data_IF_201313215126
#
_entry.id   IF_201313215126
#
_cell.length_a   1.000
_cell.length_b   1.000
_cell.length_c   1.000
_cell.angle_alpha   90.00
_cell.angle_beta   90.00
_cell.angle_gamma   90.00
#
_symmetry.space_group_name_H-M   'P 1'
#
loop_
_entity.id
_entity.type
_entity.pdbx_description
1 polymer ?
#
# COMPACT_ATOMS: atom_id res chain seq x y z
N UNK A 1 -4.95 28.36 -8.06
CA UNK A 1 -4.88 29.10 -9.37
C UNK A 1 -4.61 29.51 -10.68
N UNK A 2 -5.34 29.68 -11.67
CA UNK A 2 -5.38 29.55 -13.36
C UNK A 2 -4.08 30.34 -13.55
N UNK A 3 -2.78 29.75 -14.39
CA UNK A 3 -1.60 30.56 -14.98
C UNK A 3 -2.12 30.47 -16.40
N UNK A 4 -2.46 32.23 -16.81
CA UNK A 4 -2.81 32.49 -18.36
C UNK A 4 -1.52 32.26 -19.46
N UNK A 5 -1.78 31.84 -20.43
CA UNK A 5 -0.43 32.64 -21.16
C UNK A 5 -0.94 34.17 -21.33
N UNK A 6 0.88 34.64 -21.93
CA UNK A 6 0.97 35.50 -22.37
C UNK A 6 1.87 36.30 -24.01
N UNK A 7 1.82 35.14 -25.08
CA UNK A 7 2.50 34.81 -25.72
C UNK A 7 1.94 34.60 -27.23
N UNK A 8 1.70 34.52 -28.14
CA UNK A 8 1.41 33.97 -29.65
C UNK A 8 1.43 32.23 -29.58
N UNK A 9 2.58 31.69 -28.74
CA UNK A 9 2.95 30.39 -29.03
C UNK A 9 1.65 29.33 -28.79
N UNK A 10 2.03 28.01 -29.21
CA UNK A 10 1.07 27.02 -28.79
C UNK A 10 1.32 26.42 -27.36
N UNK A 11 -0.08 26.73 -26.37
CA UNK A 11 0.41 26.33 -24.99
C UNK A 11 0.53 27.62 -24.16
N UNK A 12 0.75 28.74 -24.94
CA UNK A 12 1.23 30.03 -24.25
C UNK A 12 0.41 31.02 -24.53
N UNK A 13 -1.05 31.17 -25.38
CA UNK A 13 -1.64 31.56 -25.94
C UNK A 13 -1.97 32.61 -24.85
N UNK A 14 -1.87 34.38 -25.39
CA UNK A 14 -1.92 35.43 -24.32
C UNK A 14 -3.54 35.55 -24.13
N UNK A 15 -4.15 35.43 -22.93
CA UNK A 15 -6.00 35.03 -22.32
C UNK A 15 -6.56 33.98 -22.20
N UNK A 16 -5.58 32.93 -22.08
CA UNK A 16 -6.03 31.22 -22.43
C UNK A 16 -5.42 30.55 -21.28
N UNK A 17 -5.89 29.84 -20.43
CA UNK A 17 -5.37 29.12 -19.51
C UNK A 17 -4.34 28.18 -19.80
N UNK A 18 -3.34 28.49 -19.26
CA UNK A 18 -2.04 27.54 -19.62
C UNK A 18 -1.97 26.33 -18.53
N UNK A 19 -2.20 26.61 -17.47
CA UNK A 19 -1.81 25.40 -16.36
C UNK A 19 -2.77 26.59 -15.37
N UNK A 20 -3.38 24.93 -14.42
CA UNK A 20 -3.93 25.47 -12.79
C UNK A 20 -3.60 24.42 -12.28
N UNK A 21 -2.94 25.27 -10.69
CA UNK A 21 -2.67 24.40 -9.79
C UNK A 21 -3.82 23.38 -9.04
N UNK A 22 -3.02 22.04 -9.60
CA UNK A 22 -4.31 21.04 -8.87
C UNK A 22 -4.42 20.98 -7.40
N UNK A 23 -5.63 21.08 -7.15
CA UNK A 23 -5.53 20.77 -5.22
C UNK A 23 -6.53 19.59 -5.15
N UNK A 24 -5.99 18.30 -4.93
CA UNK A 24 -6.56 17.16 -4.22
C UNK A 24 -6.67 16.99 -2.78
N UNK A 25 -7.58 17.59 -2.61
CA UNK A 25 -8.47 17.27 -1.52
C UNK A 25 -8.09 15.36 -0.49
N UNK A 26 -8.17 15.39 0.72
CA UNK A 26 -8.08 14.12 0.99
C UNK A 26 -9.08 13.64 0.76
N UNK A 27 -8.94 11.98 -0.11
CA UNK A 27 -9.94 11.44 -0.14
C UNK A 27 -11.62 11.06 0.84
N UNK A 28 -12.63 11.56 0.67
CA UNK A 28 -14.10 11.25 1.77
C UNK A 28 -14.64 9.98 1.91
N UNK A 29 -15.42 9.42 2.12
CA UNK A 29 -16.26 8.55 2.04
C UNK A 29 -17.38 9.25 1.75
N UNK A 30 -18.23 8.50 0.62
CA UNK A 30 -19.16 9.04 0.10
C UNK A 30 -20.73 7.83 0.39
N UNK A 31 -21.31 7.93 1.01
CA UNK A 31 -22.84 7.02 1.06
C UNK A 31 -23.66 6.93 -0.42
N UNK A 32 -23.92 6.20 -0.22
CA UNK A 32 -25.52 6.11 -1.32
C UNK A 32 -26.39 6.92 -1.61
N UNK A 33 -26.94 8.22 -2.62
CA UNK A 33 -28.17 9.05 -1.87
C UNK A 33 -27.63 10.29 -1.40
N UNK A 34 -25.80 10.32 -1.10
CA UNK A 34 -25.55 11.61 -0.60
C UNK A 34 -25.40 12.53 -1.63
N UNK A 35 -25.54 13.67 -1.47
CA UNK A 35 -25.58 14.89 -2.32
C UNK A 35 -24.10 15.40 -2.40
N UNK A 36 -23.37 15.65 -3.14
CA UNK A 36 -22.02 15.74 -3.38
C UNK A 36 -21.87 17.55 -3.69
N UNK A 37 -21.96 18.53 -3.25
CA UNK A 37 -22.11 20.21 -3.31
C UNK A 37 -20.64 20.51 -3.63
N UNK A 38 -20.33 20.76 -4.61
CA UNK A 38 -18.71 21.58 -5.59
C UNK A 38 -19.50 23.16 -5.54
N UNK A 39 -18.55 24.22 -4.87
CA UNK A 39 -18.45 25.58 -5.10
C UNK A 39 -17.10 26.16 -5.36
N UNK A 40 -17.51 26.93 -6.36
CA UNK A 40 -15.92 28.22 -6.79
C UNK A 40 -16.43 29.40 -6.58
N UNK A 41 -15.83 29.84 -5.78
CA UNK A 41 -15.61 31.14 -5.32
C UNK A 41 -14.63 31.70 -5.97
N UNK A 42 -14.86 32.78 -6.49
CA UNK A 42 -14.36 33.83 -7.25
C UNK A 42 -14.09 35.10 -6.92
N UNK A 43 -12.84 36.14 -7.02
CA UNK A 43 -12.72 37.48 -6.25
C UNK A 43 -13.09 37.94 -7.26
N UNK A 44 -13.33 38.53 -6.97
CA UNK A 44 -14.48 40.20 -7.90
C UNK A 44 -13.00 41.39 -7.80
N UNK A 45 -11.81 41.04 -6.91
CA UNK A 45 -10.98 42.27 -7.05
C UNK A 45 -10.62 42.73 -8.56
N UNK A 46 -10.07 41.79 -9.42
CA UNK A 46 -10.29 42.09 -11.10
C UNK A 46 -10.98 41.42 -11.57
N UNK A 47 -11.50 42.83 -12.66
CA UNK A 47 -12.76 42.20 -13.56
C UNK A 47 -12.40 40.73 -14.50
N UNK A 48 -12.90 40.11 -14.66
CA UNK A 48 -13.18 38.89 -15.37
C UNK A 48 -14.20 38.41 -16.70
N UNK A 49 -13.98 38.61 -17.75
CA UNK A 49 -14.87 38.86 -19.32
C UNK A 49 -15.61 37.17 -18.46
N UNK A 50 -14.93 36.29 -17.94
CA UNK A 50 -15.89 35.09 -17.91
C UNK A 50 -14.61 33.95 -16.81
N UNK A 51 -15.88 33.23 -16.26
CA UNK A 51 -14.90 32.06 -15.52
C UNK A 51 -15.52 30.72 -15.42
N UNK A 52 -14.65 29.90 -15.62
CA UNK A 52 -14.72 28.31 -16.08
C UNK A 52 -14.45 27.75 -14.42
N UNK A 53 -14.89 26.91 -14.04
CA UNK A 53 -14.63 25.87 -13.04
C UNK A 53 -14.47 24.04 -14.10
N UNK A 54 -13.11 24.27 -13.48
CA UNK A 54 -12.82 22.82 -14.33
C UNK A 54 -12.64 21.97 -13.10
N UNK A 55 -13.45 20.35 -13.21
CA UNK A 55 -12.77 19.29 -11.91
C UNK A 55 -13.10 17.91 -12.34
N UNK A 56 -12.53 17.45 -11.56
CA UNK A 56 -12.67 16.17 -11.76
C UNK A 56 -12.90 15.38 -10.08
N UNK A 57 -14.19 14.16 -10.26
CA UNK A 57 -14.56 13.56 -9.38
C UNK A 57 -13.82 12.01 -9.46
N UNK A 58 -13.10 11.92 -8.55
CA UNK A 58 -12.36 9.90 -8.85
C UNK A 58 -12.97 9.66 -7.93
N UNK A 59 -13.56 8.30 -8.28
CA UNK A 59 -14.26 7.75 -7.41
C UNK A 59 -13.53 6.29 -7.37
N UNK A 60 -13.48 5.44 -6.09
CA UNK A 60 -12.57 4.32 -5.57
C UNK A 60 -13.58 3.56 -4.35
N UNK A 61 -13.70 2.07 -4.66
CA UNK A 61 -14.51 1.34 -4.00
C UNK A 61 -14.09 0.98 -2.62
N UNK A 62 -12.92 1.33 -2.60
CA UNK A 62 -11.95 0.94 -1.54
C UNK A 62 -10.92 2.25 -1.46
N UNK A 63 -11.28 3.38 -0.28
CA UNK A 63 -9.89 4.39 0.06
C UNK A 63 -8.74 3.47 0.13
N UNK A 64 -7.52 3.55 -0.62
CA UNK A 64 -5.86 3.89 -0.15
C UNK A 64 -6.12 3.44 1.26
N UNK A 65 -5.89 2.10 1.61
CA UNK A 65 -5.38 1.82 3.54
C UNK A 65 -4.27 2.36 3.44
N UNK A 66 -4.35 2.68 5.16
CA UNK A 66 -2.70 2.93 5.12
C UNK A 66 -1.64 2.21 5.08
N UNK A 67 -0.82 2.59 4.31
CA UNK A 67 0.56 1.66 3.55
C UNK A 67 0.85 0.95 4.74
N UNK A 68 0.51 -0.24 4.95
CA UNK A 68 0.95 -0.85 5.89
C UNK A 68 2.36 -1.58 5.79
N UNK A 69 3.12 -0.92 6.54
CA UNK A 69 4.69 -1.49 5.72
C UNK A 69 4.55 -3.12 5.75
N UNK A 70 5.01 -3.26 4.02
CA UNK A 70 4.74 -4.59 3.96
C UNK A 70 5.51 -5.26 5.33
N UNK A 71 4.84 -6.24 6.11
CA UNK A 71 5.42 -6.98 6.86
C UNK A 71 5.79 -8.07 6.78
N UNK A 72 6.93 -8.04 6.04
CA UNK A 72 8.08 -9.28 6.11
C UNK A 72 8.24 -10.38 7.01
N UNK A 73 7.16 -11.33 6.70
CA UNK A 73 7.13 -12.73 7.48
C UNK A 73 8.01 -13.41 7.22
N UNK A 74 8.97 -13.01 7.31
CA UNK A 74 10.23 -13.71 6.92
C UNK A 74 11.01 -14.61 7.91
N UNK A 75 10.53 -13.55 9.05
CA UNK A 75 10.90 -14.74 10.19
C UNK A 75 10.53 -15.85 10.69
N UNK A 76 9.16 -15.80 10.75
CA UNK A 76 8.50 -16.84 11.06
C UNK A 76 8.81 -17.93 10.72
N UNK A 77 9.04 -18.40 9.41
CA UNK A 77 9.27 -19.29 8.82
C UNK A 77 10.50 -19.90 9.03
N UNK A 78 11.64 -19.07 9.22
CA UNK A 78 12.75 -20.22 9.54
C UNK A 78 12.52 -20.61 10.71
N UNK A 79 11.83 -19.99 12.02
CA UNK A 79 12.06 -20.38 12.94
C UNK A 79 10.72 -21.64 13.21
N UNK A 80 10.01 -21.92 12.51
CA UNK A 80 9.17 -23.13 12.46
C UNK A 80 10.52 -24.35 11.92
N UNK A 81 10.88 -23.86 10.75
CA UNK A 81 12.05 -24.94 10.05
C UNK A 81 12.89 -25.56 11.15
N UNK A 82 13.93 -24.52 11.80
CA UNK A 82 14.70 -24.77 12.87
C UNK A 82 14.12 -25.75 14.10
N UNK A 83 12.71 -25.23 14.48
CA UNK A 83 12.40 -26.05 15.52
C UNK A 83 11.73 -27.52 15.07
N UNK A 84 11.41 -27.64 14.00
CA UNK A 84 11.36 -28.91 13.51
C UNK A 84 12.46 -30.18 13.23
N UNK A 85 13.16 -29.05 12.74
CA UNK A 85 15.28 -29.92 12.49
C UNK A 85 15.15 -30.47 13.90
N UNK A 86 15.24 -29.71 14.71
CA UNK A 86 15.61 -30.10 16.27
C UNK A 86 14.65 -31.22 16.70
N UNK A 87 14.01 -31.19 16.21
CA UNK A 87 12.66 -32.18 17.24
C UNK A 87 12.77 -33.45 16.52
N UNK A 88 13.61 -33.41 14.81
CA UNK A 88 13.67 -34.45 14.53
C UNK A 88 15.09 -34.99 15.19
N UNK A 89 15.64 -34.06 14.83
CA UNK A 89 16.75 -34.75 15.35
C UNK A 89 17.15 -35.37 16.66
N UNK A 90 16.58 -34.53 17.77
CA UNK A 90 16.58 -35.31 18.60
C UNK A 90 15.70 -36.73 19.39
N UNK A 91 14.77 -36.89 18.62
CA UNK A 91 14.17 -38.24 18.20
C UNK A 91 15.14 -39.18 17.18
N UNK A 92 15.19 -39.06 16.45
CA UNK A 92 16.52 -40.04 16.33
C UNK A 92 17.78 -40.00 16.75
N UNK A 93 18.16 -39.31 17.72
CA UNK A 93 19.11 -39.99 18.74
C UNK A 93 18.52 -40.34 19.91
N UNK A 94 17.17 -40.24 20.47
CA UNK A 94 16.88 -40.93 21.19
C UNK A 94 16.48 -43.03 20.60
N UNK A 95 16.11 -42.95 19.50
CA UNK A 95 15.87 -43.99 18.76
C UNK A 95 17.26 -44.65 18.60
N UNK A 96 18.61 -43.92 18.18
CA UNK A 96 19.80 -44.74 18.12
C UNK A 96 19.99 -44.88 19.40
N UNK A 97 20.03 -43.66 20.09
CA UNK A 97 20.72 -44.43 22.16
C UNK A 97 19.92 -45.48 22.83
N UNK A 98 18.50 -45.89 22.23
CA UNK A 98 17.62 -47.08 22.55
C UNK A 98 18.36 -48.22 21.80
N UNK A 99 18.84 -48.22 20.77
CA UNK A 99 18.82 -49.26 20.26
C UNK A 99 19.79 -50.00 20.39
N UNK A 100 21.19 -48.64 20.27
CA UNK A 100 22.29 -48.70 20.88
C UNK A 100 22.27 -49.48 22.44
N UNK A 101 21.81 -49.39 23.37
CA UNK A 101 21.25 -49.72 24.52
C UNK A 101 20.72 -51.40 24.23
N UNK A 102 20.29 -51.86 23.41
CA UNK A 102 19.33 -53.16 23.65
C UNK A 102 20.43 -54.06 22.57
N UNK A 103 21.77 -53.76 21.58
CA UNK A 103 22.53 -54.54 21.16
C UNK A 103 23.81 -54.92 21.97
N UNK A 104 23.77 -53.98 23.19
CA UNK A 104 24.80 -54.76 24.66
C UNK A 104 24.62 -55.95 25.03
N UNK A 105 23.73 -56.97 24.73
CA UNK A 105 23.82 -58.44 25.67
C UNK A 105 24.88 -58.96 24.96
N UNK A 106 25.62 -59.30 25.81
CA UNK A 106 26.91 -60.49 25.14
C UNK A 106 26.33 -61.85 24.97
N UNK A 107 26.63 -61.96 24.38
CA UNK A 107 26.27 -63.71 24.15
C UNK A 107 26.72 -64.70 25.49
N UNK A 108 26.57 -64.96 26.62
CA UNK A 108 26.98 -66.09 27.03
C UNK A 108 27.22 -67.37 26.52
N UNK A 109 28.31 -67.79 25.89
CA UNK A 109 28.51 -69.33 25.27
C UNK A 109 28.44 -70.06 25.97
N UNK A 110 27.35 -71.10 26.49
CA UNK A 110 27.79 -72.31 26.58
C UNK A 110 28.41 -73.44 25.56
#
# INVERSE_FOLDING_TARGET
MPKYGNGDEPGSEAGYIVGMSSCYPEPVKVTNGETLSLEFNYSNVIGHTGVMGLFYILVSQQLPGPKLPAHSSSMSFLAFLAVTVAVVVLIVAVVYRRKNREDGYQSLST
#
